data_IF_437187733887
#
_entry.id   IF_437187733887
#
_cell.length_a   1.000
_cell.length_b   1.000
_cell.length_c   1.000
_cell.angle_alpha   90.00
_cell.angle_beta   90.00
_cell.angle_gamma   90.00
#
_symmetry.space_group_name_H-M   'P 1'
#
loop_
_entity.id
_entity.type
_entity.pdbx_description
1 polymer ?
#
# COMPACT_ATOMS: atom_id res chain seq x y z
N UNK A 1 5.29 -0.50 -12.25
CA UNK A 1 5.51 0.98 -12.41
C UNK A 1 6.12 1.61 -10.87
N UNK A 2 6.89 2.13 -10.62
CA UNK A 2 7.63 2.94 -9.79
C UNK A 2 6.20 3.89 -9.30
N UNK A 3 5.91 3.86 -8.38
CA UNK A 3 5.24 5.08 -7.32
C UNK A 3 5.80 5.82 -6.57
N UNK A 4 6.93 5.12 -5.49
CA UNK A 4 8.09 6.37 -5.47
C UNK A 4 9.28 6.06 -5.64
N UNK A 5 9.55 7.22 -6.07
CA UNK A 5 10.94 6.96 -7.30
C UNK A 5 11.97 7.58 -6.08
N UNK A 6 11.35 8.68 -4.59
CA UNK A 6 12.67 8.96 -3.65
C UNK A 6 12.97 7.32 -3.17
N UNK A 7 12.64 6.41 -2.98
CA UNK A 7 12.41 5.14 -1.76
C UNK A 7 12.49 4.11 -2.93
N UNK A 8 12.33 3.96 -4.01
CA UNK A 8 12.31 2.72 -5.40
C UNK A 8 11.26 1.66 -4.84
N UNK A 9 10.35 2.28 -4.50
CA UNK A 9 8.69 1.12 -4.17
C UNK A 9 8.01 1.01 -5.24
N UNK A 10 7.94 0.19 -5.86
CA UNK A 10 6.70 -0.12 -7.20
C UNK A 10 5.22 -0.43 -6.74
N UNK A 11 4.63 -0.17 -7.39
CA UNK A 11 3.23 -0.71 -7.40
C UNK A 11 2.72 -1.83 -7.23
N UNK A 12 3.42 -3.42 -7.44
CA UNK A 12 3.68 -4.54 -6.57
C UNK A 12 4.85 -4.48 -5.41
N UNK A 13 4.74 -4.14 -5.25
CA UNK A 13 5.34 -3.77 -3.90
C UNK A 13 4.43 -3.44 -2.64
N UNK A 14 3.77 -2.33 -3.11
CA UNK A 14 2.22 -1.73 -2.17
C UNK A 14 1.43 -2.72 -2.12
N UNK A 15 0.98 -3.15 -3.33
CA UNK A 15 0.09 -4.59 -3.36
C UNK A 15 0.55 -5.30 -2.39
N UNK A 16 1.46 -5.76 -2.63
CA UNK A 16 2.05 -7.52 -1.30
C UNK A 16 1.97 -7.24 -0.10
N UNK A 17 2.57 -5.43 0.24
CA UNK A 17 2.45 -4.88 1.89
C UNK A 17 0.80 -5.03 2.11
N UNK A 18 -0.28 -4.84 1.18
CA UNK A 18 -1.75 -4.94 1.38
C UNK A 18 -2.20 -5.77 1.52
N UNK A 19 -1.79 -7.24 0.62
CA UNK A 19 -2.28 -8.55 0.84
C UNK A 19 -1.55 -9.47 2.28
N UNK A 20 -0.44 -8.83 2.64
CA UNK A 20 0.25 -9.12 3.54
C UNK A 20 -0.23 -8.51 4.93
N UNK A 21 -0.19 -7.75 5.26
CA UNK A 21 -0.82 -6.32 6.62
C UNK A 21 -2.15 -6.58 6.51
N UNK A 22 -2.60 -5.97 5.36
CA UNK A 22 -4.05 -5.64 5.43
C UNK A 22 -4.34 -3.96 6.10
N UNK A 23 -3.50 -2.94 5.92
CA UNK A 23 -2.72 -1.98 6.55
C UNK A 23 -4.54 -1.06 6.14
N UNK A 24 -5.37 -1.09 7.57
CA UNK A 24 -6.35 0.33 7.57
C UNK A 24 -5.88 1.52 7.80
N UNK A 25 -4.97 1.97 7.62
CA UNK A 25 -4.05 3.02 6.92
C UNK A 25 -3.33 3.51 6.60
N UNK A 26 -2.95 4.63 5.60
CA UNK A 26 -1.89 4.93 5.09
C UNK A 26 -0.86 5.32 5.96
N UNK A 27 -1.14 5.44 7.32
CA UNK A 27 -0.05 5.58 8.03
C UNK A 27 0.85 4.43 8.74
N UNK A 28 -0.45 3.14 9.06
CA UNK A 28 0.36 1.80 9.12
C UNK A 28 1.12 1.20 7.56
N UNK A 29 0.49 1.37 6.40
CA UNK A 29 1.27 1.13 5.29
C UNK A 29 2.80 1.55 5.23
N UNK A 30 2.58 2.79 5.74
CA UNK A 30 4.31 3.19 5.82
C UNK A 30 5.52 2.80 7.03
N UNK A 31 4.45 1.64 7.72
CA UNK A 31 5.39 1.37 8.44
C UNK A 31 5.68 0.25 8.21
N UNK A 32 5.54 -0.36 7.19
CA UNK A 32 5.83 -1.61 6.50
C UNK A 32 6.62 -1.58 4.88
N UNK A 33 6.39 -0.30 4.83
CA UNK A 33 7.12 0.07 3.04
C UNK A 33 7.76 1.37 3.23
N UNK A 34 9.00 2.07 2.64
CA UNK A 34 9.65 3.29 2.91
C UNK A 34 8.54 4.18 1.94
N UNK A 35 7.56 4.59 1.94
CA UNK A 35 7.00 5.56 1.05
C UNK A 35 6.31 6.60 1.95
N UNK A 36 6.34 7.77 0.91
CA UNK A 36 5.82 8.86 1.58
C UNK A 36 6.28 9.93 2.95
N UNK A 37 7.73 9.36 2.76
CA UNK A 37 8.38 10.11 3.88
C UNK A 37 9.36 10.88 3.23
N UNK A 38 10.16 11.15 2.18
CA UNK A 38 10.83 12.15 1.55
C UNK A 38 9.54 13.61 0.47
N UNK A 39 10.22 13.08 -0.26
CA UNK A 39 9.47 14.30 -0.81
C UNK A 39 7.41 14.45 -1.03
N UNK A 40 7.24 13.61 -0.64
CA UNK A 40 5.65 13.42 -0.38
C UNK A 40 4.68 13.20 -2.01
N UNK A 41 5.34 13.16 -3.33
CA UNK A 41 4.84 13.12 -4.35
C UNK A 41 3.81 12.33 -4.78
N UNK A 42 4.70 10.65 -4.17
CA UNK A 42 3.68 9.79 -4.69
C UNK A 42 2.64 9.08 -3.74
N UNK A 43 2.54 10.16 -2.09
CA UNK A 43 1.55 9.53 -1.90
C UNK A 43 0.22 9.47 -2.07
N UNK A 44 -0.59 10.26 -2.83
CA UNK A 44 -1.82 9.82 -3.25
C UNK A 44 -1.87 8.88 -4.44
N UNK A 45 -1.17 8.51 -5.60
CA UNK A 45 -0.72 7.43 -6.00
C UNK A 45 -0.55 6.31 -5.52
N UNK A 46 0.11 6.30 -4.16
CA UNK A 46 0.51 4.96 -3.20
C UNK A 46 -1.09 4.77 -2.56
N UNK A 47 -1.96 5.90 -2.44
CA UNK A 47 -3.17 5.39 -2.40
C UNK A 47 -4.38 4.84 -2.54
N UNK A 48 -4.09 5.73 -4.19
CA UNK A 48 -5.28 4.91 -4.48
C UNK A 48 -4.67 3.22 -4.76
N UNK A 49 -3.61 3.44 -5.62
CA UNK A 49 -3.26 1.60 -5.41
C UNK A 49 -3.60 1.05 -4.14
N UNK A 50 -3.02 1.17 -2.95
CA UNK A 50 -3.75 0.88 -1.39
C UNK A 50 -5.36 0.65 -1.67
N UNK A 51 -5.89 1.44 -2.05
CA UNK A 51 -7.50 0.96 -1.44
C UNK A 51 -8.23 0.49 -2.81
N UNK A 52 -7.34 0.34 -4.00
CA UNK A 52 -7.96 -0.20 -5.04
C UNK A 52 -7.78 -2.07 -4.90
N UNK A 53 -6.37 -2.16 -3.73
CA UNK A 53 -6.17 -3.44 -3.85
C UNK A 53 -6.89 -3.97 -2.50
N UNK A 54 -7.47 -3.30 -1.22
CA UNK A 54 -8.24 -3.38 0.16
C UNK A 54 -9.59 -3.80 -1.02
N UNK A 55 -9.77 -3.13 -1.67
CA UNK A 55 -11.05 -3.79 -2.43
C UNK A 55 -11.36 -4.44 -3.68
N UNK A 56 -9.98 -5.26 -3.53
CA UNK A 56 -10.36 -6.60 -4.85
C UNK A 56 -9.83 -7.90 -3.73
N UNK A 57 -9.60 -7.17 -1.94
CA UNK A 57 -9.69 -8.36 -1.11
C UNK A 57 -11.19 -9.15 -1.10
N UNK A 58 -11.13 -10.39 -1.08
CA UNK A 58 -12.28 -10.96 -0.63
C UNK A 58 -12.77 -10.99 0.45
N UNK A 59 -13.92 -10.49 1.40
CA UNK A 59 -14.00 -10.61 2.82
C UNK A 59 -13.75 -11.94 3.01
N UNK A 60 -12.88 -13.09 3.01
CA UNK A 60 -13.08 -14.08 3.90
C UNK A 60 -13.31 -13.55 4.93
N UNK A 61 -14.21 -13.08 5.71
CA UNK A 61 -15.07 -13.20 7.07
C UNK A 61 -14.17 -14.78 7.60
N UNK A 62 -13.32 -15.05 8.76
CA UNK A 62 -13.13 -16.34 9.63
C UNK A 62 -14.81 -17.24 9.18
N UNK A 63 -14.56 -18.28 8.84
CA UNK A 63 -15.26 -19.04 9.25
C UNK A 63 -14.77 -20.15 10.14
N UNK A 64 -14.47 -19.38 11.89
CA UNK A 64 -14.88 -19.87 12.53
C UNK A 64 -15.98 -19.94 13.89
#
# INVERSE_FOLDING_TARGET
MYICLCNGVSDKKIRQAVRQFQPQSFQQLRKFIPIGNQCGKCVRAAREVMQDELMQMPEFKEIA
#
